data_IF_670069602694
#
_entry.id   IF_670069602694
#
_cell.length_a   1.000
_cell.length_b   1.000
_cell.length_c   1.000
_cell.angle_alpha   90.00
_cell.angle_beta   90.00
_cell.angle_gamma   90.00
#
_symmetry.space_group_name_H-M   'P 1'
#
loop_
_entity.id
_entity.type
_entity.pdbx_description
1 polymer ?
#
# COMPACT_ATOMS: atom_id res chain seq x y z
N UNK A 1 -26.05 -35.62 12.81
CA UNK A 1 -25.53 -37.02 12.93
C UNK A 1 -24.73 -37.52 11.83
N UNK A 2 -23.57 -37.47 12.13
CA UNK A 2 -23.06 -38.27 12.10
C UNK A 2 -22.41 -39.00 10.85
N UNK A 3 -21.24 -38.99 10.48
CA UNK A 3 -21.13 -40.33 9.10
C UNK A 3 -19.92 -39.92 8.69
N UNK A 4 -18.22 -40.05 9.38
CA UNK A 4 -16.84 -39.92 8.78
C UNK A 4 -17.01 -41.68 8.02
N UNK A 5 -16.12 -40.66 6.58
CA UNK A 5 -15.41 -42.51 6.29
C UNK A 5 -14.33 -41.85 5.61
N UNK A 6 -13.54 -41.73 6.30
CA UNK A 6 -11.34 -40.80 5.88
C UNK A 6 -11.06 -42.52 4.68
N UNK A 7 -11.20 -41.88 3.62
CA UNK A 7 -10.37 -42.68 2.13
C UNK A 7 -8.92 -42.16 2.66
N UNK A 8 -7.86 -43.28 3.32
CA UNK A 8 -5.97 -42.79 3.82
C UNK A 8 -5.97 -43.69 2.36
N UNK A 9 -5.51 -42.49 1.48
CA UNK A 9 -4.46 -42.60 0.65
C UNK A 9 -3.16 -42.41 0.91
N UNK A 10 -2.78 -43.77 0.74
CA UNK A 10 -1.27 -43.82 1.11
C UNK A 10 -0.22 -43.15 -0.30
N UNK A 11 0.94 -42.36 0.57
CA UNK A 11 1.51 -41.37 -0.50
C UNK A 11 3.17 -41.43 -0.06
N UNK A 12 3.66 -42.53 -0.04
CA UNK A 12 5.32 -42.17 0.28
C UNK A 12 6.07 -41.23 -0.56
N UNK A 13 6.84 -40.25 0.14
CA UNK A 13 7.96 -39.98 -0.50
C UNK A 13 8.89 -39.51 0.56
N UNK A 14 9.96 -40.51 -0.03
CA UNK A 14 11.17 -40.35 0.78
C UNK A 14 11.84 -39.00 0.16
N UNK A 15 12.33 -38.27 1.56
CA UNK A 15 12.96 -37.40 1.33
C UNK A 15 13.86 -37.24 2.57
N UNK A 16 14.69 -37.51 2.68
CA UNK A 16 15.62 -37.43 3.77
C UNK A 16 16.06 -35.93 4.17
N UNK A 17 15.54 -35.25 5.13
CA UNK A 17 15.78 -33.92 6.17
C UNK A 17 16.83 -34.65 7.10
N UNK A 18 18.64 -34.73 6.87
CA UNK A 18 19.07 -35.42 7.66
C UNK A 18 20.03 -33.66 7.85
N UNK A 19 19.43 -33.25 9.11
CA UNK A 19 19.76 -32.13 10.13
C UNK A 19 21.31 -32.00 10.17
N UNK A 20 21.85 -31.69 9.55
CA UNK A 20 23.18 -31.56 9.35
C UNK A 20 23.35 -30.41 9.76
N UNK A 21 23.37 -29.95 11.66
CA UNK A 21 24.19 -29.05 12.35
C UNK A 21 25.65 -28.74 12.17
N UNK A 22 25.67 -28.19 10.71
CA UNK A 22 27.12 -27.89 10.91
C UNK A 22 27.42 -27.10 11.86
N UNK A 23 28.34 -27.14 13.21
CA UNK A 23 29.13 -26.73 13.85
C UNK A 23 30.31 -26.29 13.06
N UNK A 24 30.66 -24.71 12.47
CA UNK A 24 31.84 -24.31 11.41
C UNK A 24 32.67 -24.38 12.74
N UNK A 25 33.41 -25.37 13.45
CA UNK A 25 34.63 -24.83 14.33
C UNK A 25 35.48 -24.63 13.13
N UNK A 26 35.65 -23.61 12.98
CA UNK A 26 37.30 -23.19 12.25
C UNK A 26 38.41 -23.20 12.89
N UNK A 27 38.67 -24.39 12.92
CA UNK A 27 40.17 -24.26 13.26
C UNK A 27 41.25 -23.44 12.49
N UNK A 28 42.11 -22.75 12.48
CA UNK A 28 42.78 -22.13 12.14
C UNK A 28 44.06 -23.04 11.60
N UNK A 29 44.09 -23.44 9.83
CA UNK A 29 45.27 -24.80 9.95
C UNK A 29 46.58 -24.34 10.41
N UNK A 30 47.10 -25.37 11.31
CA UNK A 30 48.29 -25.19 11.87
C UNK A 30 49.53 -24.54 11.40
N UNK A 31 50.15 -23.97 12.30
CA UNK A 31 51.18 -23.49 11.80
C UNK A 31 52.56 -24.88 11.66
N UNK A 32 52.52 -24.82 9.81
CA UNK A 32 53.44 -25.59 10.37
C UNK A 32 55.13 -24.53 10.52
N UNK A 33 55.19 -24.91 12.31
CA UNK A 33 57.01 -24.58 12.20
C UNK A 33 57.65 -24.96 11.40
N UNK A 34 58.36 -23.90 10.30
CA UNK A 34 58.92 -24.19 10.08
C UNK A 34 60.24 -23.92 10.65
N UNK A 35 60.84 -25.13 10.77
CA UNK A 35 62.29 -25.61 11.52
C UNK A 35 63.44 -24.85 10.73
N UNK A 36 64.05 -23.76 11.05
CA UNK A 36 64.82 -22.85 10.82
C UNK A 36 66.17 -23.42 11.46
N UNK A 37 67.14 -24.30 11.16
CA UNK A 37 67.95 -25.07 11.30
C UNK A 37 69.22 -23.78 12.19
N UNK A 38 69.20 -23.65 13.26
CA UNK A 38 70.52 -22.74 13.79
C UNK A 38 71.33 -23.10 13.35
N UNK A 39 72.48 -22.67 12.75
CA UNK A 39 73.51 -22.30 12.26
C UNK A 39 74.05 -21.89 13.26
N UNK A 40 74.64 -23.14 14.07
CA UNK A 40 75.55 -22.47 15.55
C UNK A 40 76.55 -21.32 14.89
N UNK A 41 76.35 -20.52 15.05
CA UNK A 41 77.04 -19.35 15.93
C UNK A 41 77.74 -19.97 17.19
N UNK A 42 79.07 -20.47 17.27
CA UNK A 42 80.80 -20.34 17.57
C UNK A 42 80.14 -19.10 18.71
N UNK A 43 79.76 -19.65 20.02
CA UNK A 43 79.88 -19.49 21.60
C UNK A 43 81.23 -18.83 21.47
N UNK A 44 81.42 -17.87 21.28
CA UNK A 44 83.38 -17.32 21.49
C UNK A 44 82.97 -17.48 23.09
N UNK A 45 83.94 -17.78 23.64
CA UNK A 45 84.24 -17.97 25.09
C UNK A 45 85.08 -16.49 25.24
N UNK A 46 84.56 -16.12 26.38
CA UNK A 46 85.14 -14.84 27.32
C UNK A 46 86.71 -14.58 27.19
N UNK A 47 87.31 -14.12 25.90
CA UNK A 47 88.68 -14.14 25.58
C UNK A 47 89.11 -12.64 27.19
N UNK A 48 89.92 -13.97 28.22
CA UNK A 48 91.00 -13.36 28.96
C UNK A 48 91.71 -12.21 27.92
N UNK A 49 91.82 -10.92 28.53
CA UNK A 49 92.54 -9.93 28.00
C UNK A 49 94.03 -10.03 28.60
N UNK A 50 94.48 -10.39 28.64
CA UNK A 50 96.34 -10.58 28.57
C UNK A 50 97.00 -8.97 28.03
N UNK A 51 97.04 -8.37 28.57
CA UNK A 51 98.27 -7.59 28.23
C UNK A 51 99.43 -7.46 27.08
N UNK A 52 99.12 -7.16 25.86
CA UNK A 52 100.02 -7.41 24.96
C UNK A 52 101.58 -6.85 25.19
N UNK A 53 102.58 -7.87 24.89
CA UNK A 53 104.24 -7.34 25.02
C UNK A 53 103.99 -6.05 24.37
N UNK A 54 105.41 -5.39 24.56
CA UNK A 54 105.49 -3.88 24.08
C UNK A 54 106.20 -3.99 22.77
N UNK A 55 106.58 -5.10 22.08
CA UNK A 55 107.28 -5.89 20.84
C UNK A 55 106.29 -6.16 20.25
N UNK A 56 104.94 -6.69 20.89
CA UNK A 56 103.81 -6.88 20.32
C UNK A 56 103.12 -5.83 19.60
N UNK A 57 102.72 -5.01 20.31
CA UNK A 57 102.46 -3.59 20.67
C UNK A 57 102.85 -2.46 19.06
N UNK A 58 103.88 -2.37 19.32
CA UNK A 58 104.45 -1.89 17.85
C UNK A 58 104.75 -2.73 16.53
N UNK A 59 104.86 -3.76 16.75
CA UNK A 59 104.20 -4.71 15.56
C UNK A 59 103.28 -5.00 14.93
N UNK A 60 102.01 -4.64 16.04
CA UNK A 60 100.05 -4.47 15.56
C UNK A 60 100.14 -3.63 15.33
N UNK A 61 100.53 -1.93 15.80
CA UNK A 61 100.71 -0.66 15.73
C UNK A 61 100.68 -0.32 14.25
N UNK A 62 102.01 -0.87 13.76
CA UNK A 62 102.74 -0.51 12.39
C UNK A 62 101.75 -0.81 11.35
N UNK A 63 101.11 -2.12 11.49
CA UNK A 63 99.82 -3.01 10.84
C UNK A 63 98.68 -1.99 10.67
N UNK A 64 98.50 -1.80 12.16
CA UNK A 64 97.32 -0.42 11.95
C UNK A 64 97.32 0.93 11.27
N UNK A 65 98.32 1.38 11.68
CA UNK A 65 99.32 2.50 10.83
C UNK A 65 99.25 2.53 9.29
N UNK A 66 99.52 1.38 8.93
CA UNK A 66 99.41 0.94 7.34
C UNK A 66 97.57 0.90 6.72
N UNK A 67 97.31 0.15 7.81
CA UNK A 67 95.63 0.16 7.68
C UNK A 67 94.90 1.10 7.02
N UNK A 68 94.92 2.25 8.34
CA UNK A 68 94.43 3.71 8.24
C UNK A 68 94.82 4.06 7.31
N UNK A 69 96.29 4.07 6.28
CA UNK A 69 96.59 4.64 5.58
C UNK A 69 96.23 4.12 4.50
N UNK A 70 95.81 2.79 4.11
CA UNK A 70 95.05 2.25 3.07
C UNK A 70 93.84 2.98 3.08
N UNK A 71 92.82 2.79 4.14
CA UNK A 71 91.69 3.49 4.67
C UNK A 71 91.54 4.66 4.01
N UNK A 72 92.38 5.87 4.42
CA UNK A 72 92.55 7.02 3.69
C UNK A 72 92.71 6.90 2.12
N UNK A 73 93.48 6.18 1.70
CA UNK A 73 93.88 6.15 0.34
C UNK A 73 92.53 5.88 -0.77
N UNK A 74 91.72 4.50 0.05
CA UNK A 74 90.75 4.22 -0.15
C UNK A 74 89.87 5.20 -0.54
N UNK A 75 89.58 5.88 0.48
CA UNK A 75 88.67 7.59 0.72
C UNK A 75 88.98 8.42 -0.18
N UNK A 76 90.15 8.71 -0.75
CA UNK A 76 90.02 9.66 -2.06
C UNK A 76 90.23 9.07 -3.42
N UNK A 77 90.45 7.54 -3.24
CA UNK A 77 89.80 6.97 -4.48
C UNK A 77 88.72 6.93 -4.85
N UNK A 78 87.41 6.91 -3.94
CA UNK A 78 85.85 6.57 -3.96
C UNK A 78 85.19 8.01 -3.52
N UNK A 79 85.77 9.20 -4.23
CA UNK A 79 84.63 10.25 -3.74
C UNK A 79 83.14 10.42 -4.05
N UNK A 80 83.08 10.38 -2.67
CA UNK A 80 81.09 10.44 -2.71
C UNK A 80 81.06 12.16 -3.59
N UNK A 81 80.35 12.28 -4.46
CA UNK A 81 79.97 13.49 -5.13
C UNK A 81 79.36 14.12 -4.29
N UNK A 82 79.59 15.63 -3.48
CA UNK A 82 79.70 16.81 -2.58
C UNK A 82 78.08 17.13 -3.19
N UNK A 83 77.16 17.07 -2.77
CA UNK A 83 76.12 17.78 -2.64
C UNK A 83 76.08 19.07 -2.58
N UNK A 84 76.27 19.72 -3.76
CA UNK A 84 76.64 21.28 -3.53
C UNK A 84 74.94 21.70 -3.29
N UNK A 85 74.68 21.73 -1.63
CA UNK A 85 74.09 22.75 -0.95
C UNK A 85 73.15 24.14 -1.14
N UNK A 86 72.17 24.02 -2.18
CA UNK A 86 71.47 25.42 -2.08
C UNK A 86 71.79 25.94 -1.15
N UNK A 87 72.63 27.02 -1.00
CA UNK A 87 72.81 28.18 0.44
C UNK A 87 72.84 29.50 -0.26
N UNK A 88 72.11 30.11 -1.03
CA UNK A 88 71.95 31.61 -0.85
C UNK A 88 70.52 32.05 -0.40
N UNK A 89 70.36 32.42 0.88
CA UNK A 89 69.69 33.96 1.80
C UNK A 89 69.60 33.50 2.63
N UNK A 90 69.99 34.22 3.63
CA UNK A 90 69.91 34.72 4.74
C UNK A 90 69.62 35.87 5.11
N UNK A 91 68.07 36.29 5.94
CA UNK A 91 68.14 37.40 6.63
C UNK A 91 67.08 38.68 6.14
N UNK A 92 65.86 37.83 6.71
CA UNK A 92 65.06 39.33 7.41
C UNK A 92 64.20 38.21 8.45
N UNK A 93 64.85 38.29 9.49
CA UNK A 93 63.53 38.36 10.80
C UNK A 93 63.11 38.81 10.79
N UNK A 94 61.56 38.66 11.72
CA UNK A 94 60.59 39.24 12.23
C UNK A 94 59.40 39.45 11.50
N UNK A 95 58.09 39.29 11.27
CA UNK A 95 57.01 39.30 13.22
C UNK A 95 56.29 38.21 13.16
N UNK A 96 55.80 37.73 14.39
CA UNK A 96 54.99 36.74 14.62
C UNK A 96 53.09 36.64 14.26
N UNK A 97 52.49 35.61 14.25
CA UNK A 97 51.49 35.00 13.42
C UNK A 97 49.99 35.47 13.56
N UNK A 98 49.04 35.80 12.67
CA UNK A 98 47.45 35.73 13.29
C UNK A 98 46.70 35.52 12.11
N UNK A 99 46.03 34.12 12.43
CA UNK A 99 44.63 33.99 12.28
C UNK A 99 43.86 34.16 10.44
N UNK A 100 43.70 32.76 10.17
CA UNK A 100 42.13 32.38 9.98
C UNK A 100 42.53 32.47 8.81
N UNK A 101 41.19 31.45 8.08
CA UNK A 101 40.19 31.00 7.01
C UNK A 101 40.34 31.11 5.72
N UNK A 102 40.66 29.89 5.09
CA UNK A 102 39.22 29.58 4.22
C UNK A 102 39.23 30.72 2.98
N UNK A 103 39.43 29.54 1.73
CA UNK A 103 38.50 29.30 0.49
C UNK A 103 38.22 30.92 -0.78
N UNK A 104 38.50 29.65 -1.53
CA UNK A 104 37.68 29.90 -3.10
C UNK A 104 38.38 31.05 -3.99
N UNK A 105 38.88 30.44 -4.82
CA UNK A 105 38.37 30.67 -6.63
C UNK A 105 37.75 30.31 -7.02
N UNK A 106 36.97 31.01 -7.71
CA UNK A 106 35.96 30.39 -8.75
C UNK A 106 36.48 30.83 -10.34
N UNK A 107 36.36 29.79 -10.85
CA UNK A 107 36.32 30.75 -12.51
C UNK A 107 37.35 29.98 -13.24
N UNK A 108 36.78 29.00 -14.05
CA UNK A 108 36.62 28.34 -15.49
C UNK A 108 37.04 29.42 -16.56
N UNK A 109 36.97 28.70 -17.89
CA UNK A 109 37.65 27.98 -18.67
C UNK A 109 38.60 28.70 -20.05
N UNK A 110 38.83 27.36 -20.33
CA UNK A 110 38.93 27.27 -22.08
C UNK A 110 40.12 27.99 -22.52
N UNK A 111 40.73 26.96 -23.47
CA UNK A 111 40.83 26.80 -25.07
C UNK A 111 42.16 25.89 -25.01
N UNK A 112 41.78 24.55 -25.68
CA UNK A 112 42.36 24.46 -27.32
C UNK A 112 44.32 23.89 -26.79
N UNK A 113 44.79 22.96 -26.93
CA UNK A 113 45.05 22.05 -27.83
C UNK A 113 45.89 22.88 -29.24
N UNK A 114 46.94 22.49 -29.43
CA UNK A 114 47.40 21.95 -30.44
C UNK A 114 48.91 21.58 -31.14
N UNK A 115 49.85 20.69 -31.57
CA UNK A 115 50.85 20.31 -31.98
C UNK A 115 52.30 20.63 -31.67
N UNK A 116 53.04 19.95 -31.22
CA UNK A 116 54.03 18.33 -32.02
C UNK A 116 54.80 19.42 -32.59
N UNK A 117 56.29 18.63 -31.74
CA UNK A 117 57.69 19.21 -32.31
C UNK A 117 58.49 18.69 -31.06
N UNK A 118 58.93 17.57 -31.12
CA UNK A 118 60.34 16.89 -30.97
C UNK A 118 61.35 17.27 -29.49
N UNK A 119 61.09 16.11 -28.74
CA UNK A 119 62.74 15.83 -28.36
C UNK A 119 62.85 14.34 -27.69
N UNK A 120 63.45 13.57 -28.65
CA UNK A 120 64.10 12.12 -28.17
C UNK A 120 65.09 13.16 -27.22
N UNK A 121 65.02 12.97 -25.69
CA UNK A 121 66.12 12.90 -24.78
C UNK A 121 65.10 12.73 -23.60
N UNK A 122 66.54 12.00 -22.97
CA UNK A 122 66.37 11.22 -21.29
C UNK A 122 65.37 9.71 -21.23
N UNK A 123 66.16 9.30 -21.81
CA UNK A 123 66.32 7.55 -20.84
C UNK A 123 66.10 8.21 -19.64
N UNK A 124 65.52 7.08 -19.00
CA UNK A 124 65.52 7.24 -17.22
C UNK A 124 66.58 6.30 -16.93
N UNK A 125 68.02 6.84 -16.40
CA UNK A 125 68.80 5.79 -15.50
C UNK A 125 68.49 6.29 -14.03
N UNK A 126 67.46 6.81 -13.58
CA UNK A 126 67.60 7.64 -12.15
C UNK A 126 67.75 6.43 -11.24
N UNK A 127 66.94 5.11 -11.32
CA UNK A 127 67.07 4.76 -10.41
C UNK A 127 68.23 3.95 -10.42
N UNK A 128 69.23 3.43 -11.43
CA UNK A 128 70.44 2.76 -10.70
C UNK A 128 71.06 3.92 -11.12
N UNK A 129 71.36 5.57 -10.95
CA UNK A 129 71.98 6.42 -10.41
C UNK A 129 71.33 6.51 -9.12
N UNK A 130 70.33 6.29 -8.22
CA UNK A 130 70.34 6.66 -6.77
C UNK A 130 70.57 5.50 -6.04
N UNK A 131 70.12 4.19 -6.63
CA UNK A 131 71.25 3.17 -6.24
C UNK A 131 72.71 2.98 -6.02
N UNK A 132 73.16 3.81 -6.71
CA UNK A 132 74.58 3.51 -7.27
C UNK A 132 75.13 4.78 -6.27
N UNK A 133 74.41 6.01 -5.86
CA UNK A 133 74.77 7.02 -4.75
C UNK A 133 74.00 6.56 -3.43
N UNK A 134 73.60 5.79 -3.06
CA UNK A 134 73.49 5.32 -1.95
C UNK A 134 74.06 4.36 -1.30
N UNK A 135 74.74 3.23 -2.49
CA UNK A 135 75.43 2.69 -2.11
C UNK A 135 77.20 3.24 -1.64
N UNK A 136 77.52 3.86 -2.65
CA UNK A 136 78.48 5.08 -2.78
C UNK A 136 78.70 5.50 -1.56
N UNK A 137 77.51 6.20 -0.89
CA UNK A 137 77.33 6.82 0.69
C UNK A 137 77.70 6.03 1.81
N UNK A 138 77.13 4.38 1.34
CA UNK A 138 77.54 3.38 2.32
C UNK A 138 78.56 2.98 2.51
N UNK A 139 79.30 2.43 1.20
CA UNK A 139 80.93 2.38 1.55
C UNK A 139 81.63 3.24 2.07
N UNK A 140 81.47 4.69 2.09
CA UNK A 140 81.69 5.85 2.24
C UNK A 140 81.95 5.71 3.90
N UNK A 141 80.43 5.42 4.32
CA UNK A 141 80.69 5.77 5.85
C UNK A 141 80.91 3.96 6.20
N UNK A 142 81.08 3.30 6.05
CA UNK A 142 81.65 1.75 6.23
C UNK A 142 82.91 1.81 6.54
N UNK A 143 83.86 2.53 5.24
CA UNK A 143 85.09 2.80 5.48
C UNK A 143 85.22 4.00 6.93
N UNK A 144 84.72 4.69 6.98
CA UNK A 144 84.68 5.97 7.89
C UNK A 144 84.73 5.15 9.36
N UNK A 145 83.75 4.27 9.33
CA UNK A 145 83.97 3.45 10.53
C UNK A 145 84.82 2.44 10.90
N UNK A 146 85.47 2.02 9.80
CA UNK A 146 86.45 1.15 9.97
C UNK A 146 87.49 1.65 10.45
N UNK A 147 88.00 2.33 9.93
CA UNK A 147 88.88 4.04 9.98
C UNK A 147 89.16 4.08 11.53
N UNK A 148 87.74 4.82 11.81
CA UNK A 148 88.01 4.75 13.46
C UNK A 148 87.00 3.67 14.55
N UNK A 149 87.15 3.28 14.07
CA UNK A 149 87.49 1.39 15.07
C UNK A 149 89.25 1.26 15.02
N UNK A 150 89.40 0.98 13.58
CA UNK A 150 90.77 0.85 14.07
C UNK A 150 91.80 1.82 14.65
N UNK A 151 91.39 3.03 14.06
CA UNK A 151 92.10 4.50 14.87
C UNK A 151 92.33 4.11 16.91
N UNK A 152 90.75 4.04 16.63
CA UNK A 152 90.65 3.85 18.61
C UNK A 152 91.34 2.67 19.25
N UNK A 153 91.48 1.23 18.66
CA UNK A 153 92.06 0.34 18.89
C UNK A 153 93.59 0.27 19.04
N UNK A 154 93.85 1.34 17.94
CA UNK A 154 95.11 1.21 18.08
C UNK A 154 96.06 2.55 19.42
N UNK A 155 94.91 3.36 19.37
CA UNK A 155 95.28 3.99 20.42
C UNK A 155 95.30 3.61 21.70
N UNK A 156 94.46 2.66 21.79
CA UNK A 156 93.66 1.76 23.12
C UNK A 156 95.35 1.06 23.36
N UNK A 157 95.94 0.45 22.40
CA UNK A 157 96.96 -0.47 22.41
C UNK A 157 97.89 0.06 22.64
N UNK A 158 98.44 1.45 21.94
CA UNK A 158 99.39 2.29 22.27
C UNK A 158 99.32 2.98 23.91
N UNK A 159 98.54 3.03 24.64
CA UNK A 159 98.13 4.14 25.41
C UNK A 159 97.83 2.95 26.67
N UNK A 160 97.57 1.86 26.15
CA UNK A 160 96.90 0.88 27.66
C UNK A 160 97.10 -0.48 27.29
N UNK A 161 98.12 -1.01 25.75
CA UNK A 161 98.57 -2.24 25.66
C UNK A 161 97.26 -3.55 25.73
N UNK A 162 96.20 -2.59 25.26
CA UNK A 162 94.61 -3.30 25.14
C UNK A 162 93.55 -3.39 23.87
N UNK A 163 92.72 -4.05 23.34
CA UNK A 163 92.30 -4.30 22.33
C UNK A 163 90.45 -4.21 22.75
N UNK A 164 90.13 -3.88 23.82
CA UNK A 164 88.90 -4.00 24.40
C UNK A 164 87.87 -3.18 23.51
N UNK A 165 88.01 -1.86 22.48
CA UNK A 165 87.33 -1.34 21.91
C UNK A 165 87.25 -1.58 20.88
N UNK A 166 87.67 -2.48 20.27
CA UNK A 166 87.39 -3.79 18.61
C UNK A 166 86.46 -4.80 18.86
N UNK A 167 86.89 -5.43 20.40
CA UNK A 167 86.29 -6.53 20.86
C UNK A 167 84.45 -6.13 20.75
N UNK A 168 84.22 -4.87 21.77
CA UNK A 168 83.17 -4.12 21.83
C UNK A 168 82.30 -4.22 20.05
N UNK A 169 83.26 -3.43 19.44
CA UNK A 169 82.97 -3.25 18.16
C UNK A 169 82.11 -4.15 17.12
N UNK A 170 83.04 -5.44 17.69
CA UNK A 170 82.74 -6.51 16.48
C UNK A 170 81.42 -7.24 17.53
N UNK A 171 81.49 -7.21 19.09
CA UNK A 171 80.12 -7.86 19.70
C UNK A 171 79.05 -6.74 19.23
N UNK A 172 78.86 -5.31 19.17
CA UNK A 172 78.04 -4.75 18.44
C UNK A 172 77.72 -4.85 16.95
N UNK A 173 78.66 -4.61 16.12
CA UNK A 173 78.20 -5.54 14.91
C UNK A 173 77.41 -6.83 14.70
N UNK A 174 78.07 -8.01 15.41
CA UNK A 174 77.17 -8.98 15.58
C UNK A 174 75.85 -8.99 15.90
N UNK A 175 75.44 -8.51 17.43
CA UNK A 175 74.72 -8.00 18.04
C UNK A 175 73.34 -7.37 17.02
N UNK A 176 73.96 -6.57 15.91
CA UNK A 176 73.27 -5.71 14.73
C UNK A 176 73.05 -6.50 13.50
N UNK A 177 73.73 -7.30 13.49
CA UNK A 177 73.44 -8.65 12.29
C UNK A 177 72.47 -9.26 12.69
N UNK A 178 72.14 -10.01 13.44
CA UNK A 178 71.21 -10.78 14.57
C UNK A 178 70.25 -9.83 14.60
N UNK A 179 69.84 -8.53 14.81
CA UNK A 179 68.79 -7.71 14.67
C UNK A 179 68.02 -7.84 13.47
N UNK A 180 68.66 -7.57 12.55
CA UNK A 180 68.32 -7.23 11.34
C UNK A 180 67.84 -8.45 10.79
N UNK A 181 68.14 -10.12 11.25
CA UNK A 181 67.78 -10.93 10.59
C UNK A 181 66.47 -11.12 11.24
N UNK A 182 66.66 -10.84 12.66
CA UNK A 182 65.23 -10.93 13.81
C UNK A 182 64.17 -9.97 12.95
N UNK A 183 64.53 -8.67 12.63
CA UNK A 183 63.28 -8.08 11.51
C UNK A 183 63.54 -8.22 10.59
N UNK A 184 63.65 -9.09 9.83
CA UNK A 184 63.34 -9.82 8.30
C UNK A 184 62.08 -10.65 8.54
N UNK A 185 62.43 -11.52 9.31
CA UNK A 185 61.34 -12.93 9.74
C UNK A 185 60.26 -12.13 10.35
N UNK A 186 60.54 -11.32 11.12
CA UNK A 186 59.78 -10.93 11.63
C UNK A 186 58.90 -9.76 11.02
N UNK A 187 59.30 -9.40 10.19
CA UNK A 187 58.49 -8.34 8.73
C UNK A 187 57.83 -9.21 8.12
N UNK A 188 58.72 -10.46 7.25
CA UNK A 188 58.05 -11.15 6.40
C UNK A 188 56.76 -12.19 6.55
N UNK A 189 56.85 -12.54 8.41
CA UNK A 189 55.60 -13.18 8.83
C UNK A 189 54.55 -12.28 8.90
N UNK A 190 54.60 -10.93 9.30
CA UNK A 190 53.57 -9.58 9.39
C UNK A 190 53.11 -9.57 7.45
N UNK A 191 54.10 -9.60 6.61
CA UNK A 191 53.24 -9.54 5.47
C UNK A 191 52.94 -10.93 4.90
N UNK A 192 53.04 -12.04 5.21
CA UNK A 192 51.88 -13.32 5.19
C UNK A 192 50.69 -13.37 5.95
N UNK A 193 50.79 -12.80 6.94
CA UNK A 193 49.55 -12.57 7.99
C UNK A 193 48.89 -11.81 7.27
N UNK A 194 48.90 -10.41 6.60
CA UNK A 194 48.76 -8.96 6.05
C UNK A 194 47.68 -9.98 4.35
N UNK A 195 48.66 -10.75 3.82
CA UNK A 195 48.32 -11.61 2.53
C UNK A 195 47.29 -12.45 3.00
N UNK A 196 47.56 -13.04 4.23
CA UNK A 196 46.33 -14.11 4.63
C UNK A 196 44.78 -13.07 4.97
N UNK A 197 45.06 -12.14 6.13
CA UNK A 197 44.23 -11.53 6.38
C UNK A 197 43.02 -10.63 5.40
N UNK A 198 44.03 -10.11 4.11
CA UNK A 198 43.38 -9.64 2.79
C UNK A 198 42.55 -10.85 2.21
N UNK A 199 42.94 -11.91 1.84
CA UNK A 199 42.71 -13.12 1.11
C UNK A 199 41.04 -13.44 1.86
N UNK A 200 40.94 -13.68 3.18
CA UNK A 200 40.31 -13.84 4.12
C UNK A 200 39.12 -12.83 3.96
N UNK A 201 39.08 -11.53 4.02
CA UNK A 201 38.80 -10.45 3.87
C UNK A 201 37.76 -10.06 2.32
N UNK A 202 38.38 -11.13 1.44
CA UNK A 202 37.97 -10.90 0.13
C UNK A 202 37.02 -12.06 -0.06
N UNK A 203 37.04 -12.62 0.63
CA UNK A 203 36.35 -14.30 0.56
C UNK A 203 35.14 -14.12 1.59
N UNK A 204 35.17 -13.26 2.73
CA UNK A 204 34.08 -12.84 3.44
C UNK A 204 32.54 -11.43 2.54
N UNK A 205 33.68 -10.63 1.73
CA UNK A 205 32.72 -10.09 0.77
C UNK A 205 32.19 -10.78 -0.13
N UNK A 206 32.69 -12.02 -1.17
CA UNK A 206 31.95 -12.27 -1.79
C UNK A 206 31.23 -13.43 -1.06
N UNK A 207 31.03 -14.16 0.35
CA UNK A 207 30.29 -14.54 0.73
C UNK A 207 28.69 -14.03 0.58
N UNK A 208 29.05 -12.83 1.35
CA UNK A 208 28.20 -11.40 1.64
C UNK A 208 27.34 -11.57 0.62
N UNK A 209 28.18 -10.99 -0.79
CA UNK A 209 27.83 -10.44 -1.50
C UNK A 209 26.58 -11.79 -2.23
N UNK A 210 27.04 -13.02 -2.30
CA UNK A 210 26.32 -13.93 -3.04
C UNK A 210 24.68 -14.41 -1.46
N UNK A 211 25.01 -13.96 -0.57
CA UNK A 211 24.14 -14.07 0.56
C UNK A 211 22.67 -12.94 -0.11
N UNK A 212 23.02 -11.93 -0.28
CA UNK A 212 22.57 -10.58 -0.99
C UNK A 212 21.75 -10.97 -2.40
N UNK A 213 22.54 -11.61 -3.11
CA UNK A 213 21.70 -11.96 -4.46
C UNK A 213 21.29 -12.81 -4.10
N UNK A 214 21.15 -14.44 -3.08
CA UNK A 214 19.88 -15.13 -3.15
C UNK A 214 18.88 -14.37 -2.11
N UNK A 215 19.52 -13.54 -1.11
CA UNK A 215 17.85 -13.00 -0.69
C UNK A 215 17.40 -11.95 -1.55
N UNK A 216 18.00 -11.36 -2.55
CA UNK A 216 17.28 -10.42 -3.29
C UNK A 216 16.47 -11.55 -4.53
N UNK A 217 17.03 -12.77 -5.00
CA UNK A 217 16.02 -13.52 -5.45
C UNK A 217 14.76 -14.21 -4.71
N UNK A 218 15.03 -14.48 -3.75
CA UNK A 218 13.86 -14.50 -2.78
C UNK A 218 12.48 -14.11 -2.70
N UNK A 219 13.24 -12.59 -2.31
CA UNK A 219 12.47 -11.38 -2.61
C UNK A 219 11.55 -11.21 -3.80
N UNK A 220 11.95 -11.81 -5.09
CA UNK A 220 11.51 -11.71 -5.74
C UNK A 220 10.93 -12.73 -6.15
N UNK A 221 11.17 -13.72 -5.89
CA UNK A 221 9.92 -15.14 -5.65
C UNK A 221 9.07 -14.44 -4.96
N UNK A 222 8.93 -14.70 -3.68
CA UNK A 222 8.00 -14.15 -3.07
C UNK A 222 7.48 -12.71 -3.53
N UNK A 223 7.42 -11.82 -3.96
CA UNK A 223 6.74 -10.62 -5.05
C UNK A 223 5.80 -11.31 -6.16
N UNK A 224 6.23 -12.02 -6.86
CA UNK A 224 6.33 -12.95 -8.02
C UNK A 224 4.60 -13.69 -7.34
N UNK A 225 4.66 -14.82 -6.27
CA UNK A 225 3.90 -15.48 -5.23
C UNK A 225 2.67 -14.47 -5.03
N UNK A 226 3.00 -13.38 -4.23
CA UNK A 226 1.95 -12.26 -3.77
C UNK A 226 1.00 -11.57 -4.81
N UNK A 227 1.53 -11.71 -6.10
CA UNK A 227 0.89 -10.86 -7.10
C UNK A 227 -0.13 -12.39 -7.82
N UNK A 228 1.13 -12.74 -7.88
CA UNK A 228 -0.13 -14.29 -8.61
C UNK A 228 -1.23 -14.36 -7.50
N UNK A 229 -1.28 -14.13 -6.32
CA UNK A 229 -2.51 -15.34 -5.36
C UNK A 229 -2.97 -13.55 -5.26
N UNK A 230 -2.71 -12.27 -5.78
CA UNK A 230 -3.55 -11.03 -5.55
C UNK A 230 -4.35 -11.14 -6.36
N UNK A 231 -3.92 -11.35 -7.95
CA UNK A 231 -4.88 -11.71 -9.03
C UNK A 231 -5.67 -12.85 -8.99
N UNK A 232 -5.04 -14.12 -8.65
CA UNK A 232 -6.05 -15.31 -7.92
C UNK A 232 -7.55 -14.82 -7.06
N UNK A 233 -7.35 -14.56 -6.41
CA UNK A 233 -8.08 -13.58 -5.14
C UNK A 233 -9.03 -12.72 -5.83
N UNK A 234 -8.26 -11.61 -6.67
CA UNK A 234 -9.21 -10.51 -7.33
C UNK A 234 -10.71 -11.49 -8.54
N UNK A 235 -9.76 -12.16 -9.07
CA UNK A 235 -10.72 -13.13 -10.09
C UNK A 235 -11.90 -13.99 -9.48
N UNK A 236 -11.42 -14.78 -8.53
CA UNK A 236 -12.60 -15.32 -7.66
C UNK A 236 -13.68 -14.43 -6.73
N UNK A 237 -13.02 -13.06 -6.00
CA UNK A 237 -14.09 -12.42 -5.82
C UNK A 237 -14.89 -11.51 -6.78
N UNK A 238 -14.18 -11.40 -8.17
CA UNK A 238 -15.29 -11.01 -9.45
C UNK A 238 -15.98 -12.39 -10.20
N UNK A 239 -15.72 -13.58 -9.75
CA UNK A 239 -16.47 -14.38 -9.69
C UNK A 239 -17.94 -14.68 -9.12
N UNK A 240 -17.21 -14.81 -7.61
CA UNK A 240 -18.56 -15.15 -6.60
C UNK A 240 -19.28 -13.80 -6.63
N UNK A 241 -19.44 -12.81 -6.82
CA UNK A 241 -19.47 -11.24 -6.76
C UNK A 241 -20.73 -11.69 -8.19
N UNK A 242 -20.50 -12.04 -9.61
CA UNK A 242 -21.39 -12.03 -10.60
C UNK A 242 -22.02 -13.03 -10.08
N UNK A 243 -21.58 -14.60 -9.34
CA UNK A 243 -22.49 -15.66 -9.43
C UNK A 243 -23.86 -15.14 -8.32
N UNK A 244 -23.84 -14.40 -7.24
CA UNK A 244 -24.42 -13.77 -6.53
C UNK A 244 -25.57 -12.94 -7.21
N UNK A 245 -24.92 -12.40 -7.81
CA UNK A 245 -25.76 -11.33 -8.83
C UNK A 245 -26.34 -11.66 -9.47
N UNK A 246 -26.32 -12.84 -10.29
CA UNK A 246 -26.75 -13.65 -10.84
C UNK A 246 -28.00 -14.39 -10.21
N UNK A 247 -27.82 -14.82 -8.77
CA UNK A 247 -28.77 -15.28 -8.17
C UNK A 247 -30.04 -14.52 -7.78
N UNK A 248 -29.36 -13.47 -7.48
CA UNK A 248 -30.34 -12.45 -7.09
C UNK A 248 -31.07 -11.64 -8.27
N UNK A 249 -30.55 -11.24 -9.49
CA UNK A 249 -31.55 -10.98 -10.79
C UNK A 249 -32.38 -12.30 -11.28
N UNK A 250 -31.92 -13.39 -11.04
CA UNK A 250 -32.96 -14.51 -11.34
C UNK A 250 -34.24 -14.64 -10.25
N UNK A 251 -33.75 -14.52 -8.61
CA UNK A 251 -34.67 -14.64 -8.17
C UNK A 251 -35.68 -13.56 -8.17
N UNK A 252 -35.22 -12.04 -8.38
CA UNK A 252 -35.95 -11.15 -8.63
C UNK A 252 -36.44 -11.00 -9.53
N UNK A 253 -36.26 -11.87 -11.33
CA UNK A 253 -37.49 -11.59 -12.40
C UNK A 253 -38.14 -12.71 -11.66
N UNK A 254 -37.97 -13.41 -10.88
CA UNK A 254 -39.06 -14.82 -10.35
C UNK A 254 -39.91 -13.97 -9.77
N UNK A 255 -39.92 -13.41 -8.91
CA UNK A 255 -40.77 -12.37 -7.89
C UNK A 255 -41.24 -11.60 -8.67
N UNK A 256 -40.84 -10.67 -9.64
CA UNK A 256 -41.64 -9.93 -10.51
C UNK A 256 -42.49 -9.94 -11.28
N UNK A 257 -42.22 -11.17 -11.92
CA UNK A 257 -43.50 -12.16 -13.25
C UNK A 257 -44.74 -12.40 -11.99
N UNK A 258 -44.44 -12.82 -10.55
CA UNK A 258 -45.35 -13.54 -9.84
C UNK A 258 -46.38 -12.64 -9.41
N UNK A 259 -45.77 -11.39 -8.83
CA UNK A 259 -45.92 -9.84 -8.73
C UNK A 259 -46.98 -9.24 -9.62
N UNK A 260 -46.51 -9.18 -10.36
CA UNK A 260 -47.10 -9.13 -12.51
C UNK A 260 -48.34 -9.84 -12.47
N UNK A 261 -48.47 -10.99 -12.24
CA UNK A 261 -49.77 -11.72 -12.03
C UNK A 261 -50.81 -11.48 -11.41
N UNK A 262 -50.42 -11.29 -10.30
CA UNK A 262 -51.22 -11.14 -9.23
C UNK A 262 -51.72 -9.69 -9.46
N UNK A 263 -51.24 -8.92 -9.41
CA UNK A 263 -51.13 -7.35 -10.09
C UNK A 263 -52.09 -7.36 -11.02
N UNK A 264 -52.28 -7.85 -12.31
CA UNK A 264 -53.04 -8.41 -13.26
C UNK A 264 -54.65 -9.17 -12.63
N UNK A 265 -54.67 -10.27 -11.86
CA UNK A 265 -55.61 -10.70 -11.65
C UNK A 265 -56.54 -9.43 -10.24
N UNK A 266 -55.76 -9.12 -9.64
CA UNK A 266 -56.24 -8.08 -8.84
C UNK A 266 -57.00 -6.74 -9.90
N UNK A 267 -56.78 -6.63 -10.58
CA UNK A 267 -56.97 -5.76 -11.83
C UNK A 267 -58.51 -5.83 -12.66
N UNK A 268 -58.35 -7.41 -12.87
CA UNK A 268 -59.25 -8.32 -13.68
C UNK A 268 -60.46 -8.35 -12.39
N UNK A 269 -60.52 -8.63 -11.17
CA UNK A 269 -61.27 -8.67 -10.23
C UNK A 269 -61.25 -7.22 -9.69
N UNK A 270 -60.55 -6.13 -9.65
CA UNK A 270 -61.69 -4.54 -9.60
C UNK A 270 -62.77 -4.30 -11.19
N UNK A 271 -62.09 -4.47 -11.76
CA UNK A 271 -63.08 -4.23 -13.38
C UNK A 271 -64.66 -5.12 -12.95
N UNK A 272 -64.01 -6.43 -12.48
CA UNK A 272 -65.60 -7.17 -12.11
C UNK A 272 -66.41 -6.35 -10.84
N UNK A 273 -65.70 -6.26 -9.95
CA UNK A 273 -66.75 -4.94 -8.77
C UNK A 273 -67.06 -3.86 -9.35
N UNK A 274 -66.09 -3.77 -10.16
CA UNK A 274 -66.82 -1.74 -11.05
C UNK A 274 -68.34 -2.18 -11.89
N UNK A 275 -67.94 -3.14 -12.59
CA UNK A 275 -69.09 -3.78 -13.48
C UNK A 275 -70.52 -3.83 -12.32
N UNK A 276 -70.31 -5.38 -11.51
CA UNK A 276 -71.43 -4.70 -10.33
C UNK A 276 -72.19 -3.95 -9.92
N UNK A 277 -71.13 -3.21 -9.22
CA UNK A 277 -71.08 -2.01 -8.85
C UNK A 277 -72.61 -1.35 -10.05
N UNK A 278 -72.00 -0.87 -10.97
CA UNK A 278 -73.01 -0.23 -12.25
C UNK A 278 -73.97 -0.84 -12.57
N UNK A 279 -73.78 -2.46 -12.83
CA UNK A 279 -75.25 -3.42 -12.63
C UNK A 279 -76.34 -2.70 -11.56
N UNK A 280 -75.70 -2.79 -10.21
CA UNK A 280 -76.51 -1.82 -8.51
C UNK A 280 -76.95 -1.35 -9.27
N UNK A 281 -76.16 -0.13 -9.38
CA UNK A 281 -76.82 1.26 -9.61
C UNK A 281 -77.77 1.20 -10.69
N UNK A 282 -77.90 0.85 -11.47
CA UNK A 282 -79.09 0.62 -12.71
C UNK A 282 -79.69 -0.05 -12.15
N UNK A 283 -80.12 -1.00 -11.33
CA UNK A 283 -81.20 -1.75 -10.79
C UNK A 283 -82.01 -1.02 -9.76
N UNK A 284 -81.36 -0.29 -9.11
CA UNK A 284 -80.91 0.69 -7.85
C UNK A 284 -82.56 1.31 -8.58
N UNK A 285 -81.75 1.75 -9.64
CA UNK A 285 -82.41 3.13 -10.29
C UNK A 285 -83.71 2.32 -11.01
N UNK A 286 -83.90 1.44 -11.67
CA UNK A 286 -84.90 1.01 -12.03
C UNK A 286 -86.08 0.93 -11.48
N UNK A 287 -85.68 -0.14 -10.17
CA UNK A 287 -86.50 -0.42 -8.84
C UNK A 287 -87.14 0.95 -8.30
N UNK A 288 -86.17 2.07 -8.07
CA UNK A 288 -86.65 3.10 -7.50
C UNK A 288 -87.90 4.14 -8.69
N UNK A 289 -87.48 4.01 -9.75
CA UNK A 289 -88.78 4.56 -10.82
C UNK A 289 -89.71 3.77 -11.03
N UNK A 290 -89.82 2.83 -10.87
CA UNK A 290 -90.71 1.24 -10.97
C UNK A 290 -91.85 2.12 -9.14
N UNK A 291 -90.99 1.78 -8.07
CA UNK A 291 -91.80 2.46 -6.94
C UNK A 291 -92.40 4.20 -7.22
N UNK A 292 -91.62 4.71 -8.10
CA UNK A 292 -91.93 6.22 -8.25
C UNK A 292 -93.57 6.37 -8.92
N UNK A 293 -93.39 4.99 -10.03
CA UNK A 293 -94.39 5.00 -10.86
C UNK A 293 -95.59 4.94 -10.25
N UNK A 294 -95.73 3.53 -9.09
CA UNK A 294 -96.73 2.88 -8.29
C UNK A 294 -97.01 4.00 -7.74
N UNK A 295 -96.34 4.89 -6.65
CA UNK A 295 -97.03 5.74 -5.95
C UNK A 295 -97.49 6.54 -6.79
N UNK A 296 -97.30 7.51 -7.92
CA UNK A 296 -98.22 8.07 -8.64
C UNK A 296 -99.54 7.50 -9.20
N UNK A 297 -99.72 6.53 -9.74
CA UNK A 297 -100.94 5.83 -9.86
C UNK A 297 -101.54 5.24 -8.24
N UNK A 298 -101.58 5.40 -7.41
CA UNK A 298 -102.11 5.20 -6.10
C UNK A 298 -102.72 6.40 -5.84
N UNK A 299 -101.52 8.09 -5.86
CA UNK A 299 -102.33 8.91 -6.01
C UNK A 299 -103.77 9.24 -6.66
N UNK A 300 -103.41 8.77 -7.98
CA UNK A 300 -104.50 9.46 -8.90
C UNK A 300 -105.67 8.23 -8.85
N UNK A 301 -105.34 6.80 -8.26
CA UNK A 301 -106.31 6.20 -8.20
C UNK A 301 -107.05 6.62 -6.59
N UNK A 302 -106.72 7.03 -5.94
CA UNK A 302 -106.97 7.84 -4.35
C UNK A 302 -107.72 9.30 -4.62
N UNK A 303 -106.98 9.99 -5.41
CA UNK A 303 -107.64 11.23 -5.67
C UNK A 303 -109.38 10.92 -6.81
N UNK A 304 -109.05 9.40 -7.53
CA UNK A 304 -110.59 9.73 -8.56
C UNK A 304 -111.33 8.46 -7.55
N UNK A 305 -111.43 8.01 -6.59
CA UNK A 305 -111.88 7.66 -5.27
C UNK A 305 -112.38 8.75 -5.00
N UNK A 306 -111.53 9.73 -4.11
CA UNK A 306 -112.36 10.93 -3.58
C UNK A 306 -113.09 11.47 -4.64
N UNK A 307 -113.26 12.39 -5.35
CA UNK A 307 -113.93 12.43 -6.45
C UNK A 307 -115.17 11.83 -6.66
N UNK A 308 -115.05 10.41 -6.99
CA UNK A 308 -116.80 9.49 -6.86
C UNK A 308 -117.02 9.73 -5.24
N UNK A 309 -116.32 9.38 -4.18
CA UNK A 309 -117.30 9.57 -3.00
C UNK A 309 -117.65 11.22 -2.21
N UNK A 310 -117.03 12.36 -3.00
CA UNK A 310 -117.73 13.33 -3.64
C UNK A 310 -118.82 13.74 -4.22
N UNK A 311 -119.08 12.77 -5.51
CA UNK A 311 -120.40 13.25 -6.19
C UNK A 311 -121.19 12.04 -5.86
N UNK A 312 -120.94 11.00 -5.13
CA UNK A 312 -121.93 10.28 -4.62
C UNK A 312 -122.47 10.73 -3.24
N UNK A 313 -121.71 11.35 -2.38
CA UNK A 313 -122.16 12.06 -1.24
C UNK A 313 -123.17 13.35 -1.93
N UNK A 314 -122.49 14.55 -3.30
CA UNK A 314 -123.54 15.76 -3.07
C UNK A 314 -124.67 14.98 -4.02
N UNK A 315 -124.68 13.63 -4.59
CA UNK A 315 -125.63 13.40 -4.87
C UNK A 315 -126.91 12.80 -4.09
N UNK A 316 -126.32 12.01 -2.94
CA UNK A 316 -127.08 11.90 -1.49
C UNK A 316 -127.76 13.15 -1.01
N UNK A 317 -126.66 14.19 -0.49
CA UNK A 317 -127.32 15.43 0.00
C UNK A 317 -128.50 16.28 -1.11
N UNK A 318 -128.67 15.97 -2.33
CA UNK A 318 -129.07 16.59 -3.29
C UNK A 318 -130.43 15.68 -3.20
N UNK A 319 -130.49 14.33 -3.00
CA UNK A 319 -131.71 13.68 -3.10
C UNK A 319 -132.39 13.63 -1.92
N UNK A 320 -131.61 14.14 -0.26
CA UNK A 320 -132.27 14.37 1.24
C UNK A 320 -132.70 15.67 0.82
N UNK A 321 -132.18 16.44 0.58
CA UNK A 321 -132.99 18.21 0.06
C UNK A 321 -133.97 17.78 -0.86
N UNK A 322 -133.86 17.33 -1.99
CA UNK A 322 -135.59 16.59 -2.72
C UNK A 322 -136.27 16.29 -1.55
N UNK A 323 -135.86 15.60 -0.74
CA UNK A 323 -137.00 14.81 0.07
C UNK A 323 -137.48 15.74 1.04
N UNK A 324 -136.42 16.74 1.38
CA UNK A 324 -136.70 17.43 2.69
C UNK A 324 -137.44 18.76 2.27
N UNK A 325 -137.57 18.93 0.53
CA UNK A 325 -138.07 19.85 0.01
C UNK A 325 -139.77 19.62 -0.26
N UNK A 326 -139.81 18.23 -0.59
CA UNK A 326 -141.04 17.61 -0.74
C UNK A 326 -142.21 17.48 0.49
N UNK A 327 -141.45 17.38 1.54
CA UNK A 327 -141.74 16.84 3.11
C UNK A 327 -142.06 18.40 3.43
N UNK A 328 -141.75 19.57 3.35
CA UNK A 328 -141.64 21.01 3.24
C UNK A 328 -143.28 21.46 3.06
N UNK A 329 -143.22 20.94 1.39
CA UNK A 329 -144.00 21.42 0.38
C UNK A 329 -145.85 20.65 0.99
N UNK A 330 -145.40 19.00 1.62
CA UNK A 330 -146.69 18.42 1.74
C UNK A 330 -147.15 18.63 3.16
N UNK A 331 -146.31 19.52 4.00
CA UNK A 331 -146.53 20.36 5.55
C UNK A 331 -146.93 21.38 5.07
N UNK A 332 -146.72 21.94 4.17
CA UNK A 332 -146.97 23.23 3.73
C UNK A 332 -148.82 23.74 3.02
N UNK A 333 -148.85 22.60 2.07
CA UNK A 333 -149.93 22.09 1.43
C UNK A 333 -151.20 21.21 2.48
N UNK A 334 -150.44 20.18 3.80
CA UNK A 334 -151.62 19.86 5.13
C UNK A 334 -152.06 21.24 5.66
N UNK A 335 -151.14 22.22 6.03
CA UNK A 335 -151.43 23.31 6.72
C UNK A 335 -152.58 24.13 6.19
N UNK A 336 -152.42 24.13 4.71
CA UNK A 336 -153.07 24.90 3.22
C UNK A 336 -154.43 24.23 3.64
N UNK A 337 -154.48 23.17 3.62
CA UNK A 337 -155.86 21.96 3.39
C UNK A 337 -156.66 21.94 4.77
N UNK A 338 -155.72 22.00 5.81
CA UNK A 338 -156.32 21.78 7.09
C UNK A 338 -156.66 23.53 7.57
N UNK A 339 -156.05 24.60 6.80
CA UNK A 339 -156.28 25.67 7.62
C UNK A 339 -156.02 26.07 8.42
N UNK A 340 -154.33 25.33 9.31
CA UNK A 340 -153.73 25.06 10.09
C UNK A 340 -152.77 26.00 9.73
N UNK A 341 -153.24 27.57 10.13
CA UNK A 341 -152.24 28.64 9.86
C UNK A 341 -153.21 29.71 9.57
N UNK A 342 -152.19 31.16 8.65
CA UNK A 342 -153.24 31.97 8.50
C UNK A 342 -153.50 32.42 7.00
N UNK A 343 -153.78 31.04 6.53
CA UNK A 343 -154.62 30.56 4.84
C UNK A 343 -155.54 29.90 4.86
N UNK A 344 -156.54 30.40 4.14
CA UNK A 344 -158.00 29.33 4.01
C UNK A 344 -158.38 29.93 2.50
N UNK A 345 -159.35 28.90 2.50
CA UNK A 345 -160.01 28.55 0.69
C UNK A 345 -161.06 28.44 0.31
N UNK A 346 -161.49 29.41 -0.81
CA UNK A 346 -162.97 29.80 -0.94
C UNK A 346 -163.70 28.24 -1.94
N UNK A 347 -165.12 28.49 -2.39
CA UNK A 347 -166.09 27.77 -2.35
C UNK A 347 -166.65 27.99 -3.93
N UNK A 348 -166.41 26.78 -5.38
CA UNK A 348 -167.73 25.92 -5.82
C UNK A 348 -168.18 26.77 -6.86
N UNK A 349 -168.27 26.74 -8.25
CA UNK A 349 -168.61 26.47 -8.91
C UNK A 349 -168.60 25.52 -10.12
N UNK A 350 -169.34 24.42 -10.86
CA UNK A 350 -169.40 23.51 -11.80
C UNK A 350 -169.76 24.02 -13.43
N UNK A 351 -169.09 23.81 -14.43
CA UNK A 351 -169.59 22.99 -15.58
C UNK A 351 -168.57 22.02 -16.33
N UNK A 352 -169.67 21.20 -17.25
CA UNK A 352 -169.03 19.42 -17.46
C UNK A 352 -168.55 19.69 -18.97
N UNK A 353 -167.98 18.55 -19.50
CA UNK A 353 -167.97 18.12 -21.02
C UNK A 353 -166.53 18.21 -21.66
N UNK A 354 -165.70 17.21 -21.46
CA UNK A 354 -165.45 15.92 -22.03
C UNK A 354 -164.38 15.99 -23.46
N UNK A 355 -163.10 15.73 -23.50
CA UNK A 355 -162.32 14.66 -24.35
C UNK A 355 -161.69 15.15 -25.70
N UNK A 356 -159.95 14.78 -25.44
CA UNK A 356 -159.17 14.71 -26.46
C UNK A 356 -159.05 15.19 -27.26
N UNK A 357 -157.22 15.63 -26.88
CA UNK A 357 -156.68 15.71 -28.31
C UNK A 357 -155.02 15.36 -27.76
N UNK A 358 -154.26 14.54 -29.20
CA UNK A 358 -153.54 14.12 -28.89
C UNK A 358 -152.21 15.01 -29.29
N UNK A 359 -150.97 14.06 -29.05
CA UNK A 359 -150.10 14.70 -29.26
C UNK A 359 -149.68 15.39 -30.98
N UNK A 360 -148.48 16.58 -30.98
CA UNK A 360 -147.30 16.18 -31.71
C UNK A 360 -147.16 17.84 -32.10
N UNK A 361 -145.10 17.54 -32.19
CA UNK A 361 -144.63 18.85 -33.10
C UNK A 361 -144.42 19.93 -31.47
N UNK A 362 -143.05 20.46 -31.43
CA UNK A 362 -142.02 20.26 -32.82
C UNK A 362 -140.73 20.90 -32.04
N UNK A 363 -139.87 20.16 -32.39
CA UNK A 363 -137.79 20.99 -32.79
C UNK A 363 -137.55 21.93 -31.30
N UNK A 364 -136.15 22.20 -30.72
CA UNK A 364 -135.12 22.37 -31.69
C UNK A 364 -134.20 22.87 -30.97
N UNK A 365 -132.91 22.12 -31.18
CA UNK A 365 -131.87 22.79 -31.43
C UNK A 365 -130.79 23.13 -30.11
N UNK A 366 -129.35 22.79 -30.38
CA UNK A 366 -128.44 23.60 -29.58
C UNK A 366 -127.82 23.09 -28.21
N UNK A 367 -126.87 22.23 -28.23
CA UNK A 367 -124.97 22.99 -29.00
C UNK A 367 -124.14 23.58 -28.10
N UNK A 368 -123.43 22.78 -27.38
CA UNK A 368 -122.30 23.34 -26.88
C UNK A 368 -121.32 22.14 -26.54
#
# INVERSE_FOLDING_TARGET
>A
MDGDHLEALDSSSEALHSEVTMVVTGEPPGSLEEELEEEEEEETAPEVIDYLSLLDVLRVSTIMEDVIDQLSILGYIIPVPYERKQSISQKASHEKPSAVSSTRKLSLPLSEMKQRGQDLILKKPTRQTIINLETLKKIQNDRQYFSDVIATAMKEMQDFGSFKSLLEALGRERDNRMNFHEAITREEKGRRQIKFLQRQLIDVKKERQVQVQNGNEYIAHLKDQLQEMKAKTNLENLYMKRNTELQISQTQKKCSRAEEHLLEEIEKLRMKTEEENRVHTEIELFLKKEQQIREYEQVIIEDRLEKEKMRKKKQQDDLELKSIVKLQAWWRGTVVRREIGSFKMPRKEKEDIKDSKGKEKEKRRGKK
#
